data_IF_078499895278
#
_entry.id   IF_078499895278
#
_cell.length_a   1.000
_cell.length_b   1.000
_cell.length_c   1.000
_cell.angle_alpha   90.00
_cell.angle_beta   90.00
_cell.angle_gamma   90.00
#
_symmetry.space_group_name_H-M   'P 1'
#
loop_
_entity.id
_entity.type
_entity.pdbx_description
1 polymer ?
#
# COMPACT_ATOMS: atom_id res chain seq x y z
N UNK A 1 10.94 23.20 -17.41
CA UNK A 1 11.74 22.28 -16.61
C UNK A 1 10.89 21.68 -15.44
N UNK A 2 11.13 20.02 -16.23
CA UNK A 2 10.59 18.67 -15.53
C UNK A 2 11.28 19.03 -14.27
N UNK A 3 11.11 19.31 -13.23
CA UNK A 3 12.06 18.50 -11.86
C UNK A 3 12.64 17.03 -12.34
N UNK A 4 13.54 16.70 -12.00
CA UNK A 4 13.64 15.04 -12.45
C UNK A 4 13.09 13.90 -11.13
N UNK A 5 11.98 13.56 -11.14
CA UNK A 5 11.64 12.88 -9.98
C UNK A 5 12.38 11.72 -9.83
N UNK A 6 13.37 11.56 -10.48
CA UNK A 6 14.23 10.41 -10.31
C UNK A 6 14.43 10.31 -8.77
N UNK A 7 13.79 9.29 -7.97
CA UNK A 7 14.46 9.75 -6.07
C UNK A 7 13.57 9.90 -5.02
N UNK A 8 12.57 10.67 -5.81
CA UNK A 8 11.44 11.70 -5.10
C UNK A 8 10.74 10.42 -4.48
N UNK A 9 10.01 10.39 -3.84
CA UNK A 9 8.99 9.59 -2.74
C UNK A 9 7.94 9.65 -3.98
N UNK A 10 6.83 8.39 -4.16
CA UNK A 10 5.78 9.09 -4.59
C UNK A 10 4.69 9.88 -3.67
N UNK A 11 3.96 10.77 -4.76
CA UNK A 11 3.07 11.74 -3.67
C UNK A 11 1.97 10.99 -3.70
N UNK A 12 1.34 11.23 -2.49
CA UNK A 12 -0.50 10.60 -2.72
C UNK A 12 -1.57 10.71 -3.82
N UNK A 13 -1.35 11.93 -4.55
CA UNK A 13 -1.99 11.62 -5.36
C UNK A 13 -1.79 11.07 -6.79
N UNK A 14 -0.51 10.50 -6.90
CA UNK A 14 0.22 9.96 -7.81
C UNK A 14 -0.17 8.19 -7.62
N UNK A 15 -0.55 7.74 -5.94
CA UNK A 15 -1.23 6.60 -5.73
C UNK A 15 -2.37 6.40 -5.52
N UNK A 16 -3.06 7.27 -6.12
CA UNK A 16 -4.73 6.99 -5.71
C UNK A 16 -5.20 6.14 -6.96
N UNK A 17 -4.54 5.60 -7.75
CA UNK A 17 -5.22 5.06 -9.02
C UNK A 17 -4.12 4.35 -9.68
N UNK A 18 -4.55 3.27 -9.88
CA UNK A 18 -3.66 2.37 -10.89
C UNK A 18 -3.71 2.97 -12.01
N UNK A 19 -4.04 3.83 -12.92
CA UNK A 19 -3.78 5.11 -14.22
C UNK A 19 -2.79 6.24 -13.71
N UNK A 20 -2.98 6.52 -12.31
CA UNK A 20 -1.99 7.28 -12.01
C UNK A 20 -0.61 7.23 -11.52
N UNK A 21 -0.45 5.53 -10.56
CA UNK A 21 0.31 5.12 -10.39
C UNK A 21 1.25 4.78 -11.92
N UNK A 22 0.54 4.12 -13.22
CA UNK A 22 1.17 3.88 -14.13
C UNK A 22 1.54 4.87 -14.88
N UNK A 23 1.33 6.20 -14.77
CA UNK A 23 1.67 7.21 -15.23
C UNK A 23 2.97 7.76 -14.94
N UNK A 24 2.53 7.99 -13.49
CA UNK A 24 4.07 8.62 -12.82
C UNK A 24 5.56 7.28 -12.85
N UNK A 25 5.03 6.10 -12.76
CA UNK A 25 5.68 4.73 -12.69
C UNK A 25 6.76 5.00 -14.03
N UNK A 26 5.77 5.01 -14.93
CA UNK A 26 6.57 5.03 -16.19
C UNK A 26 7.08 6.26 -17.20
N UNK A 27 7.07 7.50 -16.49
CA UNK A 27 7.87 8.86 -16.27
C UNK A 27 9.04 8.69 -15.55
N UNK A 28 9.34 8.14 -14.37
CA UNK A 28 10.16 7.76 -13.19
C UNK A 28 11.07 6.38 -14.54
N UNK A 29 10.62 5.61 -14.77
CA UNK A 29 11.63 4.56 -15.34
C UNK A 29 12.08 5.14 -16.25
N UNK A 30 11.30 5.89 -17.06
CA UNK A 30 11.95 6.45 -18.17
C UNK A 30 13.04 7.72 -18.03
N UNK A 31 13.11 8.17 -17.29
CA UNK A 31 13.96 8.86 -16.46
C UNK A 31 15.17 8.53 -15.73
N UNK A 32 15.24 7.17 -15.75
CA UNK A 32 16.13 6.11 -15.20
C UNK A 32 16.96 5.96 -16.11
N UNK A 33 16.17 4.97 -16.97
CA UNK A 33 16.57 5.03 -17.98
C UNK A 33 17.53 5.43 -18.70
N UNK A 34 17.05 6.69 -19.25
CA UNK A 34 17.90 7.79 -19.48
C UNK A 34 18.98 8.40 -19.59
N UNK A 35 18.70 8.57 -17.80
CA UNK A 35 19.85 8.72 -16.97
C UNK A 35 21.12 7.82 -17.04
N UNK A 36 20.72 6.58 -16.65
CA UNK A 36 21.44 4.94 -17.32
C UNK A 36 22.37 5.47 -18.88
N UNK A 37 21.69 6.15 -19.59
CA UNK A 37 22.00 5.73 -20.90
C UNK A 37 23.26 7.50 -21.49
N UNK A 38 23.98 6.90 -20.65
CA UNK A 38 25.42 7.91 -20.65
C UNK A 38 26.08 7.67 -22.05
N UNK A 39 25.51 7.19 -23.01
CA UNK A 39 25.87 7.32 -24.75
C UNK A 39 26.79 6.98 -25.41
N UNK A 40 26.86 5.63 -25.02
CA UNK A 40 27.44 3.84 -25.88
C UNK A 40 27.24 2.65 -25.32
N UNK A 41 26.55 2.22 -24.88
CA UNK A 41 25.84 1.04 -24.96
C UNK A 41 24.43 0.67 -25.02
N UNK A 42 23.62 0.06 -25.80
CA UNK A 42 22.23 -0.29 -25.82
C UNK A 42 21.84 -0.49 -24.47
N UNK A 43 21.02 -0.13 -23.82
CA UNK A 43 20.08 -0.48 -22.95
C UNK A 43 19.67 -2.07 -22.69
N UNK A 44 19.63 -3.25 -22.31
CA UNK A 44 19.51 -4.62 -22.37
C UNK A 44 17.87 -4.66 -21.53
N UNK A 45 17.02 -5.54 -22.44
CA UNK A 45 15.57 -5.80 -21.58
C UNK A 45 15.85 -6.01 -20.61
N UNK A 46 17.13 -6.85 -19.73
CA UNK A 46 16.92 -7.62 -18.28
C UNK A 46 17.12 -5.76 -17.44
N UNK A 47 18.03 -4.91 -17.80
CA UNK A 47 18.44 -3.57 -17.07
C UNK A 47 17.45 -3.00 -17.18
N UNK A 48 16.52 -3.12 -17.99
CA UNK A 48 15.24 -2.15 -18.18
C UNK A 48 14.01 -3.06 -17.06
N UNK A 49 14.14 -4.40 -17.08
CA UNK A 49 13.17 -5.10 -16.53
C UNK A 49 13.28 -4.98 -14.09
N UNK A 50 14.59 -4.66 -14.55
CA UNK A 50 15.28 -4.35 -12.97
C UNK A 50 15.20 -3.01 -12.48
N UNK A 51 15.20 -2.26 -13.79
CA UNK A 51 14.81 -0.39 -13.20
C UNK A 51 13.18 -0.67 -12.69
N UNK A 52 12.33 -1.02 -13.70
CA UNK A 52 11.12 -1.30 -13.45
C UNK A 52 10.77 -2.36 -12.45
N UNK A 53 11.43 -3.15 -11.95
CA UNK A 53 11.12 -4.46 -10.88
C UNK A 53 11.16 -3.12 -9.78
N UNK A 54 12.39 -2.54 -9.60
CA UNK A 54 12.79 -1.34 -8.32
C UNK A 54 11.64 -0.77 -8.07
N UNK A 55 11.28 0.14 -9.07
CA UNK A 55 10.25 1.47 -9.14
C UNK A 55 9.14 0.65 -8.33
N UNK A 56 8.51 -0.62 -8.95
CA UNK A 56 7.31 -1.24 -8.47
C UNK A 56 7.43 -1.76 -7.08
N UNK A 57 8.46 -1.73 -6.01
CA UNK A 57 9.11 -2.22 -5.28
C UNK A 57 8.17 -0.52 -3.88
N UNK A 58 8.71 0.58 -4.81
CA UNK A 58 8.61 1.77 -4.68
C UNK A 58 7.40 1.93 -4.56
N UNK A 59 6.70 1.93 -4.91
CA UNK A 59 5.13 2.07 -5.49
C UNK A 59 4.37 1.32 -4.09
N UNK A 60 5.02 0.03 -4.21
CA UNK A 60 4.15 -0.57 -3.11
C UNK A 60 4.45 -0.26 -1.74
N UNK A 61 5.76 0.40 -1.14
CA UNK A 61 5.62 0.85 -0.19
C UNK A 61 4.88 2.45 0.30
N UNK A 62 4.75 3.11 -1.25
CA UNK A 62 4.68 4.33 -0.76
C UNK A 62 2.70 4.07 -0.57
N UNK A 63 1.76 3.20 -1.42
CA UNK A 63 0.82 2.44 -1.48
C UNK A 63 0.61 1.93 0.42
N UNK A 64 1.33 1.13 1.24
CA UNK A 64 1.51 0.55 2.32
C UNK A 64 1.38 2.04 3.10
N UNK A 65 2.21 2.64 3.00
CA UNK A 65 2.87 3.42 3.81
C UNK A 65 1.34 5.13 3.97
N UNK A 66 0.38 4.85 2.49
CA UNK A 66 -0.71 5.37 2.39
C UNK A 66 -2.03 5.42 3.37
N UNK A 67 -2.29 6.73 4.09
CA UNK A 67 -3.87 6.85 5.32
C UNK A 67 -4.90 6.18 4.79
N UNK A 68 -5.14 6.03 3.01
CA UNK A 68 -6.44 5.48 2.76
C UNK A 68 -6.04 4.06 2.66
N UNK A 69 -4.91 3.54 2.37
CA UNK A 69 -4.11 2.26 2.22
C UNK A 69 -4.62 1.22 3.49
N UNK A 70 -3.98 2.39 4.95
CA UNK A 70 -3.84 1.75 6.54
C UNK A 70 -5.52 1.96 6.77
N UNK A 71 -6.07 2.69 6.37
CA UNK A 71 -7.61 2.58 6.65
C UNK A 71 -8.91 1.84 6.04
N UNK A 72 -8.52 1.07 5.04
CA UNK A 72 -9.09 0.53 4.04
C UNK A 72 -8.41 -0.97 4.82
N UNK A 73 -7.14 -0.92 5.49
CA UNK A 73 -6.87 -2.22 6.05
C UNK A 73 -7.37 -2.49 7.38
N UNK A 74 -7.51 -1.13 8.06
CA UNK A 74 -8.07 -1.35 9.05
C UNK A 74 -9.60 -1.44 9.38
N UNK A 75 -10.55 -1.02 8.65
CA UNK A 75 -11.57 -1.32 8.64
C UNK A 75 -11.78 -2.97 7.81
N UNK A 76 -10.83 -3.96 7.30
CA UNK A 76 -10.95 -4.84 6.69
C UNK A 76 -10.62 -6.01 8.19
N UNK A 77 -9.75 -5.39 9.08
CA UNK A 77 -9.10 -5.85 10.33
C UNK A 77 -10.42 -5.59 11.23
N UNK A 78 -11.15 -4.86 11.95
CA UNK A 78 -12.30 -4.28 12.13
C UNK A 78 -13.34 -4.96 12.11
N UNK A 79 -14.02 -5.65 11.04
CA UNK A 79 -14.50 -6.60 10.71
C UNK A 79 -14.40 -7.96 11.27
N UNK A 80 -13.13 -8.23 10.96
CA UNK A 80 -12.39 -10.07 11.91
C UNK A 80 -12.46 -9.93 13.02
N UNK A 81 -11.82 -8.85 13.47
CA UNK A 81 -11.51 -9.00 15.01
C UNK A 81 -13.11 -8.60 15.84
N UNK A 82 -13.89 -7.79 14.95
CA UNK A 82 -15.39 -7.61 15.91
C UNK A 82 -16.27 -9.37 15.88
N UNK A 83 -16.08 -10.17 14.60
CA UNK A 83 -16.62 -11.13 14.52
C UNK A 83 -15.63 -12.38 15.61
N UNK A 84 -14.99 -12.64 15.84
CA UNK A 84 -14.17 -12.86 16.81
C UNK A 84 -13.70 -12.97 18.25
N UNK A 85 -14.15 -11.51 18.74
CA UNK A 85 -14.14 -11.17 20.13
C UNK A 85 -16.01 -11.65 20.06
N UNK A 86 -16.95 -11.39 19.31
CA UNK A 86 -17.87 -12.10 19.45
C UNK A 86 -18.27 -13.58 20.02
N UNK A 87 -17.39 -14.08 19.01
CA UNK A 87 -17.31 -15.45 19.44
C UNK A 87 -16.70 -15.87 20.97
N UNK A 88 -16.30 -14.95 21.49
CA UNK A 88 -15.40 -15.43 22.54
C UNK A 88 -16.49 -15.01 23.68
N UNK A 89 -17.32 -13.68 23.50
CA UNK A 89 -18.29 -13.44 24.11
C UNK A 89 -19.49 -14.59 24.74
N UNK A 90 -19.86 -15.26 23.20
CA UNK A 90 -20.50 -16.08 22.96
C UNK A 90 -20.26 -17.41 24.19
N UNK A 91 -19.08 -17.75 23.81
CA UNK A 91 -18.49 -18.84 24.43
C UNK A 91 -18.01 -18.92 25.74
N UNK A 92 -18.37 -17.50 26.51
CA UNK A 92 -18.34 -17.21 27.53
C UNK A 92 -18.82 -16.54 28.18
N UNK A 93 -20.47 -16.70 28.34
CA UNK A 93 -21.49 -15.84 27.94
C UNK A 93 -21.92 -16.04 29.56
N UNK A 94 -22.17 -17.61 29.98
CA UNK A 94 -22.38 -17.88 31.10
C UNK A 94 -22.13 -17.55 32.39
N UNK A 95 -20.12 -17.94 32.27
CA UNK A 95 -19.45 -17.65 33.36
C UNK A 95 -19.52 -15.94 33.41
N UNK A 96 -19.85 -15.07 32.37
CA UNK A 96 -19.47 -13.67 32.24
C UNK A 96 -21.05 -12.97 33.17
N UNK A 97 -22.10 -13.71 32.68
CA UNK A 97 -23.61 -13.64 33.33
C UNK A 97 -23.59 -13.99 35.02
N UNK A 98 -22.51 -15.01 35.22
CA UNK A 98 -22.69 -15.72 36.36
C UNK A 98 -21.63 -14.59 37.72
N UNK A 99 -20.67 -13.51 36.64
CA UNK A 99 -19.55 -12.82 37.54
C UNK A 99 -20.43 -10.99 37.60
N UNK A 100 -21.86 -11.14 37.34
CA UNK A 100 -22.70 -10.35 37.07
C UNK A 100 -22.75 -8.95 36.16
N UNK A 101 -21.91 -10.18 34.93
CA UNK A 101 -21.89 -8.92 33.36
C UNK A 101 -23.44 -9.24 32.77
N UNK A 102 -24.07 -7.84 32.37
CA UNK A 102 -25.53 -7.90 32.02
C UNK A 102 -25.24 -7.19 30.58
N UNK A 103 -26.03 -7.77 29.80
CA UNK A 103 -26.63 -7.23 28.68
C UNK A 103 -26.93 -6.18 29.00
N UNK A 104 -26.67 -5.07 28.85
CA UNK A 104 -27.79 -3.55 28.44
C UNK A 104 -28.20 -3.73 27.03
N UNK A 105 -29.22 -3.70 26.82
CA UNK A 105 -29.85 -3.08 25.49
C UNK A 105 -30.15 -1.97 25.57
N UNK A 106 -29.06 -0.65 24.41
CA UNK A 106 -29.52 0.74 24.19
C UNK A 106 -31.23 1.00 24.06
#
# INVERSE_FOLDING_TARGET
MTEKQAGQPYAMEEILSFDRIKRAMTSRVLDKIEDLWQGKKPISVEQMNEVIADEWQRVKEAVRSSPAAREAFRKYLERTISEQIDKLMQEDKAELESLGVVEKSL
#
